data_IF_931025450093
#
_entry.id   IF_931025450093
#
_cell.length_a   1.000
_cell.length_b   1.000
_cell.length_c   1.000
_cell.angle_alpha   90.00
_cell.angle_beta   90.00
_cell.angle_gamma   90.00
#
_symmetry.space_group_name_H-M   'P 1'
#
loop_
_entity.id
_entity.type
_entity.pdbx_description
1 polymer ?
#
# COMPACT_ATOMS: atom_id res chain seq x y z
N UNK A 1 55.83 51.64 -65.88
CA UNK A 1 56.43 50.32 -65.74
C UNK A 1 56.73 50.43 -64.61
N UNK A 2 56.13 50.64 -63.38
CA UNK A 2 56.11 50.09 -62.05
C UNK A 2 55.26 48.86 -61.79
N UNK A 3 56.05 48.10 -60.99
CA UNK A 3 55.45 47.14 -59.77
C UNK A 3 55.96 45.53 -59.82
N UNK A 4 56.67 45.49 -60.73
CA UNK A 4 57.15 44.27 -60.54
C UNK A 4 58.10 43.74 -59.60
N UNK A 5 58.48 44.78 -58.61
CA UNK A 5 59.61 44.43 -57.36
C UNK A 5 58.81 43.61 -55.98
N UNK A 6 57.63 44.44 -56.50
CA UNK A 6 56.97 43.68 -54.74
C UNK A 6 56.39 42.46 -55.12
N UNK A 7 55.73 42.17 -56.58
CA UNK A 7 55.67 40.75 -56.82
C UNK A 7 56.57 39.29 -56.58
N UNK A 8 58.52 39.84 -56.72
CA UNK A 8 59.46 39.42 -56.73
C UNK A 8 59.65 38.92 -54.96
N UNK A 9 59.20 39.86 -54.23
CA UNK A 9 58.72 39.73 -52.59
C UNK A 9 58.11 39.08 -52.32
N UNK A 10 56.71 38.83 -52.81
CA UNK A 10 55.58 38.13 -52.38
C UNK A 10 55.86 36.97 -52.58
N UNK A 11 56.09 36.27 -53.77
CA UNK A 11 56.26 35.01 -54.19
C UNK A 11 56.90 34.17 -53.41
N UNK A 12 58.11 34.71 -53.05
CA UNK A 12 58.85 33.46 -51.69
C UNK A 12 58.54 33.53 -50.15
N UNK A 13 58.12 34.25 -50.03
CA UNK A 13 57.23 34.39 -48.41
C UNK A 13 55.71 33.50 -49.20
N UNK A 14 54.85 33.39 -50.29
CA UNK A 14 53.93 33.04 -49.51
C UNK A 14 54.40 31.47 -49.84
N UNK A 15 55.56 31.18 -50.80
CA UNK A 15 56.32 29.51 -50.44
C UNK A 15 56.52 28.83 -49.40
N UNK A 16 57.32 30.13 -48.37
CA UNK A 16 57.75 29.64 -47.93
C UNK A 16 56.40 29.65 -46.43
N UNK A 17 55.92 30.07 -46.31
CA UNK A 17 53.98 30.04 -45.76
C UNK A 17 53.58 28.61 -45.93
N UNK A 18 53.30 28.40 -47.43
CA UNK A 18 52.91 26.91 -47.79
C UNK A 18 53.59 26.00 -47.07
N UNK A 19 55.41 25.89 -47.57
CA UNK A 19 55.84 25.17 -46.45
C UNK A 19 55.84 24.90 -45.21
N UNK A 20 56.06 26.00 -44.42
CA UNK A 20 55.55 26.38 -43.12
C UNK A 20 54.23 25.26 -42.80
N UNK A 21 52.74 25.90 -43.38
CA UNK A 21 51.82 25.51 -43.45
C UNK A 21 51.62 23.64 -43.79
N UNK A 22 52.12 23.22 -44.44
CA UNK A 22 52.64 21.86 -44.65
C UNK A 22 53.45 20.82 -43.67
N UNK A 23 54.48 21.47 -43.47
CA UNK A 23 55.54 21.34 -42.10
C UNK A 23 54.93 21.30 -40.87
N UNK A 24 54.31 22.55 -40.68
CA UNK A 24 53.10 21.98 -39.63
C UNK A 24 52.00 21.55 -39.33
N UNK A 25 51.51 21.11 -40.45
CA UNK A 25 50.52 19.95 -40.38
C UNK A 25 50.75 18.24 -40.87
N UNK A 26 52.17 18.03 -41.00
CA UNK A 26 52.89 16.73 -40.83
C UNK A 26 53.48 17.15 -39.70
N UNK A 27 53.88 17.62 -38.88
CA UNK A 27 54.74 18.15 -37.35
C UNK A 27 53.36 18.07 -36.49
N UNK A 28 51.68 17.90 -36.47
CA UNK A 28 50.79 17.91 -35.91
C UNK A 28 50.29 19.41 -35.01
N UNK A 29 51.06 20.62 -35.62
CA UNK A 29 50.41 21.83 -35.17
C UNK A 29 49.45 22.52 -35.45
N UNK A 30 48.81 21.44 -36.72
CA UNK A 30 47.80 22.19 -36.69
C UNK A 30 46.88 20.67 -37.36
N UNK A 31 45.65 20.77 -36.24
CA UNK A 31 44.67 19.85 -36.11
C UNK A 31 44.71 18.63 -35.84
N UNK A 32 45.17 18.68 -34.20
CA UNK A 32 45.05 17.04 -33.21
C UNK A 32 43.45 17.14 -33.66
N UNK A 33 43.27 16.16 -34.69
CA UNK A 33 41.19 15.70 -34.48
C UNK A 33 40.79 16.07 -32.84
N UNK A 34 39.79 16.27 -32.38
CA UNK A 34 39.56 15.99 -31.19
C UNK A 34 39.00 14.76 -30.98
N UNK A 35 40.27 14.19 -30.37
CA UNK A 35 39.53 12.37 -29.71
C UNK A 35 38.52 12.89 -28.19
N UNK A 36 37.40 12.08 -28.39
CA UNK A 36 36.72 12.04 -27.58
C UNK A 36 37.02 10.94 -26.15
N UNK A 37 37.54 10.86 -25.18
CA UNK A 37 38.13 9.38 -24.78
C UNK A 37 36.91 9.14 -23.95
N UNK A 38 37.18 7.82 -23.99
CA UNK A 38 36.05 6.79 -23.56
C UNK A 38 36.60 5.62 -23.23
N UNK A 39 35.48 5.06 -22.18
CA UNK A 39 35.69 4.16 -21.48
C UNK A 39 34.85 3.08 -22.14
N UNK A 40 35.44 1.38 -22.72
CA UNK A 40 34.23 0.60 -23.13
C UNK A 40 34.01 -0.90 -22.12
N UNK A 41 33.20 -1.49 -22.49
CA UNK A 41 32.83 -1.99 -21.80
C UNK A 41 32.30 -3.62 -23.14
N UNK A 42 32.65 -5.24 -22.81
CA UNK A 42 31.78 -5.69 -23.80
C UNK A 42 30.55 -6.19 -23.51
N UNK A 43 30.11 -6.25 -24.75
CA UNK A 43 28.77 -6.52 -24.34
C UNK A 43 28.42 -8.38 -24.10
N UNK A 44 28.39 -8.68 -22.75
CA UNK A 44 27.99 -10.24 -22.36
C UNK A 44 26.33 -10.63 -22.20
N UNK A 45 26.57 -11.86 -21.95
CA UNK A 45 25.63 -12.54 -21.57
C UNK A 45 25.87 -12.27 -19.90
N UNK A 46 24.30 -12.26 -19.02
CA UNK A 46 24.35 -11.86 -17.47
C UNK A 46 23.03 -12.95 -17.39
N UNK A 47 22.94 -12.97 -16.58
CA UNK A 47 21.64 -12.69 -15.28
C UNK A 47 20.72 -11.59 -14.99
N UNK A 48 19.91 -10.88 -15.21
CA UNK A 48 19.21 -9.70 -15.07
C UNK A 48 18.06 -10.36 -14.45
N UNK A 49 17.66 -9.36 -12.74
CA UNK A 49 17.11 -9.19 -12.10
C UNK A 49 15.85 -8.31 -12.29
N UNK A 50 15.10 -8.12 -12.65
CA UNK A 50 13.97 -7.08 -12.65
C UNK A 50 13.81 -6.49 -11.45
N UNK A 51 13.73 -5.88 -10.99
CA UNK A 51 13.54 -5.50 -9.12
C UNK A 51 13.03 -4.00 -9.42
N UNK A 52 11.76 -3.93 -8.50
CA UNK A 52 10.75 -2.50 -8.73
C UNK A 52 10.76 -2.27 -7.16
N UNK A 53 11.32 -1.02 -6.84
CA UNK A 53 11.78 -0.58 -5.83
C UNK A 53 10.61 0.21 -5.25
N UNK A 54 10.20 -0.14 -3.77
CA UNK A 54 9.12 0.86 -3.19
C UNK A 54 9.40 1.03 -1.79
N UNK A 55 9.08 2.34 -0.89
CA UNK A 55 9.00 2.49 0.29
C UNK A 55 7.47 2.26 0.84
N UNK A 56 7.68 1.55 2.20
CA UNK A 56 6.69 1.33 3.05
C UNK A 56 7.06 1.28 4.08
N UNK A 57 5.63 0.47 5.08
CA UNK A 57 5.86 0.15 6.68
C UNK A 57 6.04 -1.17 6.74
N UNK A 58 6.59 -1.37 7.96
CA UNK A 58 5.85 -2.65 8.61
C UNK A 58 4.77 -2.87 9.37
N UNK A 59 3.80 -3.56 8.70
CA UNK A 59 2.68 -4.28 9.56
C UNK A 59 2.45 -5.31 10.27
N UNK A 60 1.68 -5.56 11.38
CA UNK A 60 1.15 -7.03 11.38
C UNK A 60 0.17 -7.41 10.59
N UNK A 61 0.33 -8.84 10.27
CA UNK A 61 -0.69 -9.37 9.12
C UNK A 61 -2.03 -8.94 9.38
N UNK A 62 -1.84 -9.66 10.70
CA UNK A 62 -3.38 -9.25 11.87
C UNK A 62 -3.38 -8.13 13.06
N UNK A 63 -4.27 -7.25 12.60
CA UNK A 63 -4.22 -5.97 13.77
C UNK A 63 -5.96 -6.28 13.74
N UNK A 64 -6.44 -5.65 15.11
CA UNK A 64 -7.92 -5.36 15.57
C UNK A 64 -7.53 -3.78 15.63
N UNK A 65 -8.20 -3.17 15.74
CA UNK A 65 -8.49 -1.95 16.35
C UNK A 65 -9.62 -1.87 17.61
N UNK A 66 -9.66 -1.91 18.71
CA UNK A 66 -10.59 -1.73 19.57
C UNK A 66 -11.15 -0.42 19.86
N UNK A 67 -12.59 0.35 19.86
CA UNK A 67 -13.34 0.85 19.90
C UNK A 67 -14.62 0.81 20.78
N UNK A 68 -14.67 1.54 21.70
CA UNK A 68 -16.04 1.18 22.75
C UNK A 68 -17.59 1.41 21.80
N UNK A 69 -17.98 0.62 22.19
CA UNK A 69 -19.91 0.78 21.98
C UNK A 69 -20.98 1.83 22.80
N UNK A 70 -19.80 1.81 23.79
CA UNK A 70 -20.73 2.77 25.13
C UNK A 70 -19.92 3.75 25.40
N UNK A 71 -20.74 5.05 26.25
CA UNK A 71 -19.89 5.67 26.33
C UNK A 71 -19.58 5.95 28.14
N UNK A 72 -18.95 6.45 29.13
CA UNK A 72 -18.40 6.39 29.80
C UNK A 72 -17.33 6.70 30.49
N UNK A 73 -16.59 6.61 32.15
CA UNK A 73 -15.09 6.39 32.27
C UNK A 73 -14.97 5.16 32.45
N UNK A 74 -13.38 5.10 31.90
CA UNK A 74 -12.56 4.15 32.28
C UNK A 74 -12.36 3.70 33.72
N UNK A 75 -12.75 2.74 34.25
CA UNK A 75 -12.66 2.21 36.18
C UNK A 75 -11.45 1.46 36.43
N UNK A 76 -11.16 0.45 34.98
CA UNK A 76 -10.45 -0.77 35.30
C UNK A 76 -9.63 -0.92 34.09
N UNK A 77 -8.21 -0.66 34.09
CA UNK A 77 -7.47 -1.15 32.94
C UNK A 77 -6.39 -1.61 33.48
N UNK A 78 -6.79 -3.42 32.81
CA UNK A 78 -5.70 -4.65 32.85
C UNK A 78 -4.72 -4.82 32.49
N UNK A 79 -4.48 -3.91 31.09
CA UNK A 79 -3.29 -4.15 30.32
C UNK A 79 -2.43 -2.58 30.10
N UNK A 80 -1.03 -2.95 29.59
CA UNK A 80 -0.26 -2.28 28.91
C UNK A 80 -0.08 -2.35 27.95
N UNK A 81 0.59 -1.52 27.48
CA UNK A 81 1.12 -1.79 25.76
C UNK A 81 2.14 -2.45 25.79
N UNK A 82 2.69 -3.42 25.10
CA UNK A 82 3.38 -4.95 25.07
C UNK A 82 2.83 -5.80 25.69
N UNK A 83 1.92 -5.83 26.43
CA UNK A 83 1.14 -6.88 26.82
C UNK A 83 0.75 -8.06 25.96
N UNK A 84 1.00 -9.37 26.21
CA UNK A 84 0.19 -10.43 25.41
C UNK A 84 -1.02 -10.64 26.31
N UNK A 85 -2.28 -10.99 25.56
CA UNK A 85 -3.49 -11.33 25.66
C UNK A 85 -4.28 -12.16 25.10
N UNK A 86 -4.84 -13.30 25.65
CA UNK A 86 -5.45 -14.14 24.77
C UNK A 86 -6.78 -13.93 24.61
N UNK A 87 -7.25 -14.57 23.47
CA UNK A 87 -8.60 -13.86 22.93
C UNK A 87 -10.20 -14.27 24.61
N UNK A 88 -10.64 -13.36 24.80
CA UNK A 88 -11.74 -13.10 25.40
C UNK A 88 -10.78 -12.82 26.76
N UNK A 89 -9.75 -12.18 26.73
CA UNK A 89 -9.55 -11.26 27.93
C UNK A 89 -10.20 -10.32 28.28
N UNK A 90 -10.58 -9.82 29.65
CA UNK A 90 -10.53 -8.33 29.93
C UNK A 90 -9.62 -7.41 30.04
N UNK A 91 -9.94 -6.62 28.90
CA UNK A 91 -9.09 -5.45 28.11
C UNK A 91 -9.40 -4.14 29.08
N UNK A 92 -9.99 -3.70 29.71
CA UNK A 92 -10.62 -2.31 30.10
C UNK A 92 -12.22 -2.69 30.75
N UNK A 93 -12.65 -2.20 31.80
CA UNK A 93 -13.68 -1.64 32.13
C UNK A 93 -14.57 -0.20 31.76
N UNK A 94 -15.49 0.22 31.45
CA UNK A 94 -16.08 1.63 31.69
C UNK A 94 -17.11 1.40 32.56
N UNK A 95 -17.13 2.57 33.43
CA UNK A 95 -17.80 2.40 34.30
C UNK A 95 -19.29 2.06 34.22
N UNK A 96 -20.16 0.93 34.93
CA UNK A 96 -21.30 0.50 34.75
C UNK A 96 -22.42 0.84 35.00
N UNK A 97 -22.25 1.85 36.04
CA UNK A 97 -23.15 2.48 36.92
C UNK A 97 -24.86 2.69 36.37
N UNK A 98 -24.71 3.47 35.35
CA UNK A 98 -25.71 3.75 34.53
C UNK A 98 -26.59 3.21 33.89
N UNK A 99 -26.08 1.96 33.48
CA UNK A 99 -25.65 0.93 32.74
C UNK A 99 -26.56 -0.19 33.50
N UNK A 100 -26.47 0.11 34.36
CA UNK A 100 -26.85 -0.91 35.71
C UNK A 100 -28.25 -0.72 36.26
N UNK A 101 -28.26 0.54 35.92
CA UNK A 101 -29.63 1.80 36.48
C UNK A 101 -30.63 1.54 35.38
N UNK A 102 -30.35 1.49 34.33
CA UNK A 102 -30.80 1.27 33.42
C UNK A 102 -31.74 0.42 33.12
N UNK A 103 -30.32 -1.23 33.23
CA UNK A 103 -31.30 -2.67 33.30
C UNK A 103 -32.28 -2.94 34.37
N UNK A 104 -32.06 -2.02 35.78
CA UNK A 104 -32.53 -2.51 36.64
C UNK A 104 -34.63 -1.73 36.75
N UNK A 105 -34.43 -0.73 35.83
CA UNK A 105 -35.34 0.10 35.26
C UNK A 105 -36.00 -1.23 34.22
N UNK A 106 -35.67 -1.21 33.51
CA UNK A 106 -36.33 -2.06 32.32
C UNK A 106 -36.87 -3.63 33.51
N UNK A 107 -36.00 -4.26 34.03
CA UNK A 107 -36.39 -5.10 35.30
C UNK A 107 -38.05 -4.65 35.84
N UNK A 108 -37.89 -3.64 35.89
CA UNK A 108 -39.14 -3.03 36.49
C UNK A 108 -40.40 -2.78 35.98
N UNK A 109 -40.32 -2.22 35.16
CA UNK A 109 -41.37 -2.26 33.76
C UNK A 109 -41.74 -3.44 32.86
N UNK A 110 -40.77 -4.59 33.26
CA UNK A 110 -41.46 -6.04 33.10
C UNK A 110 -42.36 -6.69 34.08
N UNK A 111 -41.81 -6.29 35.51
CA UNK A 111 -42.66 -6.67 36.70
C UNK A 111 -44.07 -6.02 36.81
N UNK A 112 -43.96 -4.26 35.66
CA UNK A 112 -45.67 -3.71 36.07
C UNK A 112 -46.39 -4.17 35.03
N UNK A 113 -45.84 -5.02 33.83
CA UNK A 113 -46.54 -5.57 32.67
C UNK A 113 -47.18 -6.81 33.05
N UNK A 114 -46.28 -7.45 33.64
CA UNK A 114 -46.75 -8.88 34.04
C UNK A 114 -48.18 -8.92 35.01
N UNK A 115 -47.77 -7.32 36.09
CA UNK A 115 -48.93 -7.36 36.92
C UNK A 115 -50.27 -6.64 36.01
N UNK A 116 -50.23 -5.90 34.93
CA UNK A 116 -51.21 -5.33 34.48
C UNK A 116 -51.44 -6.55 33.78
N UNK A 117 -50.88 -7.74 32.85
CA UNK A 117 -51.19 -8.81 32.30
C UNK A 117 -51.97 -9.66 33.30
N UNK A 118 -51.68 -10.15 34.46
CA UNK A 118 -52.74 -10.55 35.76
C UNK A 118 -53.67 -9.47 35.94
N UNK A 119 -54.01 -8.76 35.88
CA UNK A 119 -55.22 -7.87 36.56
C UNK A 119 -55.65 -7.76 35.08
N UNK A 120 -55.61 -8.04 33.53
CA UNK A 120 -56.24 -8.28 32.38
C UNK A 120 -57.12 -10.11 32.29
N UNK A 121 -55.93 -10.70 32.86
CA UNK A 121 -56.36 -12.04 32.64
C UNK A 121 -57.34 -12.47 33.87
N UNK A 122 -57.43 -11.75 35.29
CA UNK A 122 -58.64 -11.53 36.06
C UNK A 122 -60.28 -11.02 35.23
N UNK A 123 -59.82 -9.85 34.43
CA UNK A 123 -60.93 -9.09 34.55
C UNK A 123 -61.63 -10.41 32.71
N UNK A 124 -60.83 -11.11 31.86
CA UNK A 124 -61.37 -11.98 30.92
C UNK A 124 -61.97 -12.80 31.75
N UNK A 125 -61.08 -13.84 32.66
CA UNK A 125 -61.81 -14.61 33.59
C UNK A 125 -63.28 -14.29 33.63
N UNK A 126 -63.38 -13.40 34.82
CA UNK A 126 -64.49 -12.76 35.09
C UNK A 126 -65.44 -12.42 33.70
N UNK A 127 -65.29 -11.85 32.74
CA UNK A 127 -66.13 -12.09 31.68
C UNK A 127 -66.40 -13.11 30.62
N UNK A 128 -66.04 -13.91 30.90
CA UNK A 128 -66.01 -15.51 30.21
C UNK A 128 -67.03 -16.50 31.02
N UNK A 129 -66.52 -16.03 32.55
CA UNK A 129 -68.03 -16.48 33.61
C UNK A 129 -69.52 -15.69 32.98
N UNK A 130 -69.01 -14.96 33.12
CA UNK A 130 -70.93 -13.90 32.42
C UNK A 130 -71.03 -14.06 31.12
N UNK A 131 -70.25 -14.49 30.45
CA UNK A 131 -70.42 -15.11 28.75
C UNK A 131 -70.84 -16.31 28.65
N UNK A 132 -70.50 -17.64 29.54
CA UNK A 132 -70.68 -18.74 29.58
C UNK A 132 -72.17 -19.18 30.31
N UNK A 133 -72.45 -18.66 31.04
CA UNK A 133 -73.93 -17.64 32.13
C UNK A 133 -74.95 -17.56 30.94
N UNK A 134 -74.52 -16.32 30.34
CA UNK A 134 -75.62 -15.93 29.35
C UNK A 134 -75.73 -16.64 28.20
N UNK A 135 -75.20 -17.43 28.03
CA UNK A 135 -74.95 -18.37 26.62
C UNK A 135 -75.64 -19.45 27.42
N UNK A 136 -76.17 -20.55 28.55
CA UNK A 136 -76.64 -21.19 29.00
C UNK A 136 -77.98 -20.35 28.94
N UNK A 137 -78.54 -19.26 29.50
CA UNK A 137 -79.67 -18.79 29.72
C UNK A 137 -80.38 -18.31 28.04
N UNK A 138 -79.51 -18.00 27.38
CA UNK A 138 -80.19 -17.55 26.09
C UNK A 138 -80.38 -18.85 25.12
N UNK A 139 -79.78 -20.27 25.37
CA UNK A 139 -80.19 -21.46 24.81
C UNK A 139 -81.38 -21.87 25.34
N UNK A 140 -81.68 -21.67 26.55
CA UNK A 140 -82.88 -21.50 27.29
C UNK A 140 -83.75 -20.44 26.97
N UNK A 141 -83.57 -19.65 25.93
CA UNK A 141 -84.71 -18.72 25.80
C UNK A 141 -85.20 -17.50 27.04
N UNK A 142 -84.05 -17.47 28.01
CA UNK A 142 -84.45 -16.51 29.13
C UNK A 142 -83.98 -15.55 29.13
N UNK A 143 -83.18 -15.17 28.23
CA UNK A 143 -82.59 -14.06 27.79
C UNK A 143 -83.26 -13.20 26.42
N UNK A 144 -82.40 -12.15 26.04
CA UNK A 144 -82.41 -11.00 24.94
C UNK A 144 -81.43 -11.81 23.92
N UNK A 145 -81.74 -11.62 22.61
CA UNK A 145 -80.50 -11.76 21.55
C UNK A 145 -79.24 -10.55 21.90
N UNK A 146 -80.01 -9.44 22.28
CA UNK A 146 -79.23 -8.77 22.64
C UNK A 146 -77.89 -8.70 24.01
N UNK A 147 -78.87 -9.16 24.94
CA UNK A 147 -77.99 -9.54 26.03
C UNK A 147 -77.17 -10.22 25.91
N UNK A 148 -76.96 -11.24 24.88
CA UNK A 148 -76.24 -12.41 24.56
C UNK A 148 -75.33 -11.66 24.00
N UNK A 149 -75.63 -11.03 22.94
CA UNK A 149 -74.53 -10.56 22.07
C UNK A 149 -73.49 -9.19 22.88
N UNK A 150 -74.15 -8.94 23.88
CA UNK A 150 -73.35 -7.58 24.47
C UNK A 150 -71.86 -8.77 25.21
N UNK A 151 -72.64 -9.99 26.43
CA UNK A 151 -71.95 -10.76 27.19
C UNK A 151 -70.63 -11.34 25.96
N UNK A 152 -71.16 -11.79 24.38
CA UNK A 152 -70.11 -12.03 23.57
C UNK A 152 -68.75 -11.28 23.45
N UNK A 153 -69.63 -9.61 23.13
CA UNK A 153 -68.71 -8.53 22.90
C UNK A 153 -67.81 -8.39 24.12
N UNK A 154 -68.59 -8.29 25.34
CA UNK A 154 -67.72 -7.95 26.79
C UNK A 154 -66.49 -8.73 26.83
N UNK A 155 -66.66 -10.31 26.75
CA UNK A 155 -65.49 -11.51 26.49
C UNK A 155 -64.44 -11.33 25.34
N UNK A 156 -64.56 -10.99 24.44
CA UNK A 156 -63.93 -10.84 23.48
C UNK A 156 -63.17 -9.60 23.26
N UNK A 157 -63.85 -8.48 23.89
CA UNK A 157 -62.47 -7.42 24.59
C UNK A 157 -61.72 -7.75 25.60
N UNK A 158 -62.18 -8.43 26.78
CA UNK A 158 -61.54 -8.44 27.62
C UNK A 158 -60.12 -9.84 27.75
N UNK A 159 -60.24 -10.58 26.24
CA UNK A 159 -59.73 -11.30 25.35
C UNK A 159 -58.46 -10.47 25.23
N UNK A 160 -59.51 -9.50 24.34
CA UNK A 160 -58.23 -8.93 23.27
C UNK A 160 -56.97 -7.96 24.10
N UNK A 161 -57.62 -7.71 25.16
CA UNK A 161 -57.02 -7.00 26.35
C UNK A 161 -55.73 -7.73 27.12
N UNK A 162 -55.98 -9.24 27.11
CA UNK A 162 -55.26 -10.30 27.78
C UNK A 162 -54.27 -9.94 26.80
N UNK A 163 -54.51 -10.16 25.38
CA UNK A 163 -53.46 -10.30 24.06
C UNK A 163 -52.67 -8.84 23.96
N UNK A 164 -52.98 -8.09 24.14
CA UNK A 164 -52.69 -6.72 23.94
C UNK A 164 -50.93 -6.43 25.42
N UNK A 165 -51.94 -6.88 26.51
CA UNK A 165 -51.12 -6.95 27.87
C UNK A 165 -49.82 -8.20 27.95
N UNK A 166 -49.66 -9.51 26.66
CA UNK A 166 -48.78 -10.21 26.69
C UNK A 166 -47.84 -9.87 26.04
N UNK A 167 -48.29 -8.74 24.80
CA UNK A 167 -47.61 -8.23 23.91
C UNK A 167 -46.24 -6.64 24.21
N UNK A 168 -47.11 -6.74 25.54
CA UNK A 168 -46.51 -5.36 26.52
C UNK A 168 -45.34 -5.87 27.08
N UNK A 169 -45.54 -7.31 27.54
CA UNK A 169 -44.43 -7.98 28.02
C UNK A 169 -43.58 -8.39 27.45
N UNK A 170 -43.85 -8.87 25.81
CA UNK A 170 -42.53 -9.12 24.91
C UNK A 170 -42.11 -7.98 24.85
N UNK A 171 -42.42 -6.45 24.28
CA UNK A 171 -42.21 -5.06 24.49
C UNK A 171 -41.13 -4.97 25.73
N UNK A 172 -41.44 -4.90 26.80
CA UNK A 172 -40.59 -4.60 28.00
C UNK A 172 -39.62 -5.31 28.39
N UNK A 173 -39.45 -6.88 27.86
CA UNK A 173 -38.46 -7.81 27.59
C UNK A 173 -37.37 -7.88 26.07
N UNK A 174 -37.89 -7.30 25.53
CA UNK A 174 -37.04 -6.31 24.68
C UNK A 174 -35.56 -4.80 24.92
N UNK A 175 -37.10 -4.56 25.31
CA UNK A 175 -36.07 -3.64 26.26
C UNK A 175 -35.07 -3.93 27.18
N UNK A 176 -35.64 -4.93 28.22
CA UNK A 176 -34.04 -5.40 28.89
C UNK A 176 -32.97 -5.98 28.42
N UNK A 177 -33.36 -6.64 27.33
CA UNK A 177 -32.24 -7.41 26.38
C UNK A 177 -31.42 -6.37 25.84
N UNK A 178 -31.92 -5.17 25.52
CA UNK A 178 -31.08 -3.99 24.78
C UNK A 178 -30.45 -3.33 25.97
N UNK A 179 -30.72 -3.42 27.22
CA UNK A 179 -30.06 -2.65 28.42
C UNK A 179 -29.05 -3.30 28.59
N UNK A 180 -29.38 -4.79 28.42
CA UNK A 180 -28.41 -5.74 29.16
C UNK A 180 -27.19 -5.87 28.19
N UNK A 181 -27.40 -5.93 26.79
CA UNK A 181 -26.27 -5.56 25.85
C UNK A 181 -25.54 -4.49 26.11
N UNK A 182 -25.96 -3.71 26.14
CA UNK A 182 -25.18 -2.21 26.92
C UNK A 182 -24.52 -2.16 27.93
N UNK A 183 -24.93 -2.91 28.98
CA UNK A 183 -24.12 -3.38 30.06
C UNK A 183 -22.94 -4.45 29.86
N UNK A 184 -23.11 -4.93 29.05
CA UNK A 184 -22.08 -6.04 28.77
C UNK A 184 -20.85 -5.38 27.97
N UNK A 185 -21.92 -4.68 26.77
CA UNK A 185 -20.55 -3.66 26.34
C UNK A 185 -19.78 -2.50 26.80
N UNK A 186 -20.22 -2.69 28.75
CA UNK A 186 -19.22 -2.22 29.31
C UNK A 186 -17.73 -2.33 29.35
N UNK A 187 -17.76 -4.04 29.24
CA UNK A 187 -16.58 -4.61 29.33
C UNK A 187 -15.94 -4.88 28.21
N UNK A 188 -15.16 -5.04 27.99
CA UNK A 188 -14.16 -4.65 26.98
C UNK A 188 -13.11 -5.96 26.80
N UNK A 189 -12.83 -6.69 25.69
CA UNK A 189 -12.57 -8.14 25.68
C UNK A 189 -11.55 -8.12 24.73
N UNK A 190 -10.44 -8.91 24.71
CA UNK A 190 -10.04 -9.34 23.57
C UNK A 190 -9.97 -10.09 22.19
N UNK A 191 -10.70 -9.73 21.10
CA UNK A 191 -10.98 -10.45 20.23
C UNK A 191 -10.49 -11.22 19.48
N UNK A 192 -8.62 -11.49 19.67
CA UNK A 192 -7.98 -12.48 19.02
C UNK A 192 -6.95 -12.53 20.45
N UNK A 193 -6.47 -13.47 20.25
CA UNK A 193 -4.95 -13.38 20.98
C UNK A 193 -3.70 -12.96 20.24
N UNK A 194 -2.93 -12.06 20.30
CA UNK A 194 -1.99 -11.06 19.97
C UNK A 194 -1.15 -10.41 21.25
N UNK A 195 -0.45 -9.22 20.75
CA UNK A 195 -0.04 -8.38 21.36
C UNK A 195 -0.56 -7.03 21.47
N UNK A 196 -0.78 -6.24 22.70
CA UNK A 196 -1.07 -4.66 22.97
C UNK A 196 -0.19 -3.97 22.36
N UNK A 197 -0.58 -3.46 20.93
CA UNK A 197 0.48 -2.99 20.17
C UNK A 197 0.59 -0.93 20.12
N UNK A 198 -0.47 -0.88 20.48
CA UNK A 198 -0.91 0.56 20.97
C UNK A 198 -2.03 0.66 21.79
N UNK A 199 -1.87 1.61 22.90
CA UNK A 199 -2.82 2.18 24.05
C UNK A 199 -2.72 3.52 24.06
N UNK A 200 -3.84 4.27 23.56
CA UNK A 200 -4.48 5.50 23.89
C UNK A 200 -5.25 6.11 24.67
N UNK A 201 -5.53 5.48 25.65
CA UNK A 201 -6.55 5.89 26.84
C UNK A 201 -5.83 5.21 28.26
N UNK A 202 -6.41 5.99 29.05
CA UNK A 202 -5.51 5.98 30.49
C UNK A 202 -6.58 5.51 31.31
N UNK A 203 -6.17 5.10 32.54
CA UNK A 203 -7.51 4.82 33.68
C UNK A 203 -7.85 6.32 33.90
N UNK A 204 -9.16 6.23 33.87
CA UNK A 204 -10.01 7.47 34.90
C UNK A 204 -10.40 8.48 33.41
N UNK A 205 -10.17 8.27 32.11
CA UNK A 205 -10.35 8.76 31.17
C UNK A 205 -11.94 8.42 30.50
N UNK A 206 -12.42 9.50 30.35
CA UNK A 206 -13.66 9.66 29.38
C UNK A 206 -13.66 9.37 28.18
N UNK A 207 -14.47 7.84 27.75
CA UNK A 207 -14.35 7.69 26.46
C UNK A 207 -15.77 7.70 25.52
N UNK A 208 -15.80 8.07 24.51
CA UNK A 208 -17.22 7.96 23.55
C UNK A 208 -17.21 6.97 22.65
N UNK A 209 -18.73 6.30 23.01
CA UNK A 209 -18.90 5.27 22.08
C UNK A 209 -20.29 5.72 21.97
N UNK A 210 -20.31 5.83 19.91
CA UNK A 210 -21.89 5.41 19.63
C UNK A 210 -22.52 4.50 18.78
N UNK A 211 -23.02 3.50 18.58
CA UNK A 211 -23.81 2.81 17.26
C UNK A 211 -23.67 3.48 15.93
N UNK A 212 -23.63 5.04 15.89
CA UNK A 212 -24.02 5.56 15.02
C UNK A 212 -22.53 6.73 14.72
N UNK A 213 -21.22 6.59 15.14
CA UNK A 213 -20.16 7.18 14.67
C UNK A 213 -19.23 5.72 15.47
N UNK A 214 -18.07 5.61 14.35
CA UNK A 214 -16.68 5.22 15.06
C UNK A 214 -16.69 6.20 16.62
N UNK A 215 -16.68 4.91 17.36
CA UNK A 215 -15.53 5.10 19.09
C UNK A 215 -14.49 6.03 18.51
N UNK A 216 -13.97 6.67 20.06
CA UNK A 216 -12.66 7.02 20.09
C UNK A 216 -11.63 5.45 19.92
N UNK A 217 -10.81 5.37 19.09
CA UNK A 217 -9.83 4.00 19.16
C UNK A 217 -8.79 3.95 20.45
N UNK A 218 -9.34 2.94 21.13
CA UNK A 218 -8.48 2.70 22.64
C UNK A 218 -7.35 1.88 22.65
N UNK A 219 -7.27 1.56 21.74
CA UNK A 219 -6.20 0.65 21.69
C UNK A 219 -6.19 -0.45 20.35
N UNK A 220 -4.71 -1.18 19.96
CA UNK A 220 -4.84 -2.29 19.17
C UNK A 220 -4.22 -3.64 19.88
N UNK A 221 -4.98 -4.37 19.20
CA UNK A 221 -4.37 -5.95 19.21
C UNK A 221 -3.75 -6.44 18.09
N UNK A 222 -2.56 -6.88 17.86
CA UNK A 222 -1.74 -7.49 16.89
C UNK A 222 -1.33 -8.88 17.30
N UNK A 223 -1.13 -9.53 16.12
CA UNK A 223 -0.12 -10.69 15.86
C UNK A 223 0.81 -10.28 15.69
N UNK A 224 2.08 -9.97 16.62
CA UNK A 224 3.09 -9.70 15.73
C UNK A 224 4.14 -11.15 15.75
N UNK A 225 3.74 -12.50 15.50
CA UNK A 225 4.40 -12.76 15.13
C UNK A 225 4.57 -12.89 13.42
N UNK A 226 3.28 -12.81 12.78
CA UNK A 226 3.80 -12.60 11.27
C UNK A 226 3.23 -11.10 11.10
N UNK A 227 4.62 -10.52 10.38
CA UNK A 227 4.70 -9.40 9.76
C UNK A 227 4.54 -9.45 8.36
N UNK A 228 3.89 -7.91 7.87
CA UNK A 228 4.16 -7.83 6.62
C UNK A 228 4.61 -6.40 6.58
N UNK A 229 5.52 -6.41 4.90
CA UNK A 229 5.72 -5.05 4.64
C UNK A 229 4.53 -4.45 3.78
N UNK A 230 3.74 -3.59 4.13
CA UNK A 230 2.80 -2.67 3.37
C UNK A 230 3.56 -1.55 2.43
N UNK A 231 3.60 -1.82 1.18
CA UNK A 231 4.60 -0.58 0.18
C UNK A 231 3.83 0.17 -0.88
N UNK A 232 4.12 1.01 -1.43
CA UNK A 232 2.96 1.89 -2.10
C UNK A 232 4.09 1.74 -3.58
N UNK A 233 3.55 0.80 -4.40
CA UNK A 233 3.97 0.54 -6.03
C UNK A 233 3.43 1.76 -6.53
N UNK A 234 4.16 2.50 -7.67
CA UNK A 234 3.29 3.16 -8.68
C UNK A 234 2.62 2.72 -10.21
N UNK A 235 1.55 3.30 -10.33
CA UNK A 235 0.39 2.46 -11.57
C UNK A 235 1.24 2.17 -12.54
N UNK A 236 2.82 2.81 -13.12
CA UNK A 236 3.50 2.34 -14.31
C UNK A 236 4.06 1.02 -13.86
N UNK A 237 4.32 0.66 -12.52
CA UNK A 237 5.21 -0.38 -12.17
C UNK A 237 4.55 -1.86 -11.75
N UNK A 238 3.04 -1.05 -11.65
CA UNK A 238 1.67 -2.34 -10.65
C UNK A 238 1.57 -3.57 -11.87
N UNK A 239 1.53 -3.53 -13.39
CA UNK A 239 1.24 -4.07 -14.24
C UNK A 239 2.60 -5.68 -14.44
N UNK A 240 3.69 -5.11 -13.42
CA UNK A 240 4.66 -6.34 -13.35
C UNK A 240 4.76 -7.27 -12.30
N UNK A 241 4.41 -6.21 -11.08
CA UNK A 241 4.31 -7.14 -9.69
C UNK A 241 3.08 -8.02 -9.92
N UNK A 242 3.85 -9.22 -9.42
CA UNK A 242 2.82 -10.71 -9.84
C UNK A 242 2.78 -11.19 -7.90
N UNK A 243 1.71 -11.89 -7.69
CA UNK A 243 1.31 -12.41 -6.40
C UNK A 243 2.57 -13.60 -6.25
N UNK A 244 3.14 -14.20 -5.53
CA UNK A 244 4.01 -14.77 -5.15
C UNK A 244 5.26 -14.03 -5.71
N UNK A 245 5.44 -13.40 -5.99
CA UNK A 245 7.22 -12.25 -6.55
C UNK A 245 7.75 -12.64 -5.08
N UNK A 246 8.82 -12.96 -5.02
CA UNK A 246 9.73 -12.47 -4.22
C UNK A 246 10.57 -10.84 -4.12
N UNK A 247 10.81 -11.01 -2.51
CA UNK A 247 10.85 -8.78 -2.48
C UNK A 247 12.06 -9.47 -1.75
N UNK A 248 13.36 -8.69 -1.53
CA UNK A 248 14.33 -8.21 -0.43
C UNK A 248 13.98 -6.94 0.33
N UNK A 249 13.63 -7.29 1.30
CA UNK A 249 13.18 -6.21 2.37
C UNK A 249 14.48 -5.39 3.32
N UNK A 250 14.70 -4.04 3.03
CA UNK A 250 15.59 -3.44 4.24
C UNK A 250 14.01 -2.44 5.17
N UNK A 251 14.99 -2.95 5.91
CA UNK A 251 13.79 -2.23 6.86
C UNK A 251 14.96 -0.95 7.87
N UNK A 252 14.78 0.05 8.39
CA UNK A 252 15.74 1.03 8.13
C UNK A 252 16.36 1.00 9.93
N UNK A 253 15.36 0.58 10.72
CA UNK A 253 16.04 -0.12 12.24
C UNK A 253 17.04 -0.99 12.09
N UNK A 254 17.43 -1.90 10.55
CA UNK A 254 18.71 -2.60 10.48
C UNK A 254 18.98 -2.84 9.49
N UNK A 255 20.37 -1.79 9.09
CA UNK A 255 20.70 -1.09 7.80
C UNK A 255 21.57 -2.23 7.04
N UNK A 256 22.10 -3.28 8.36
CA UNK A 256 23.01 -4.38 7.25
C UNK A 256 22.18 -6.06 7.17
N UNK A 257 21.03 -5.61 6.88
CA UNK A 257 20.11 -6.90 7.22
C UNK A 257 19.11 -6.72 5.75
N UNK A 258 19.04 -7.72 5.38
CA UNK A 258 18.53 -7.66 4.55
C UNK A 258 17.17 -9.55 4.40
N UNK A 259 15.94 -8.83 5.04
CA UNK A 259 15.33 -9.78 5.24
C UNK A 259 14.18 -10.16 4.04
N UNK A 260 13.49 -11.63 3.80
CA UNK A 260 13.28 -12.11 2.32
C UNK A 260 11.74 -12.27 2.85
N UNK A 261 10.99 -11.60 1.47
CA UNK A 261 9.43 -12.00 1.55
C UNK A 261 9.04 -12.44 0.64
N UNK A 262 7.82 -12.46 0.31
CA UNK A 262 6.65 -12.94 -0.47
C UNK A 262 5.45 -12.17 -0.58
N UNK A 263 5.38 -11.58 -1.98
CA UNK A 263 4.30 -10.85 -2.50
C UNK A 263 2.65 -11.99 -2.11
N UNK A 264 1.93 -11.29 -1.20
CA UNK A 264 0.69 -12.27 -0.43
C UNK A 264 -0.91 -11.34 -1.20
N UNK A 265 -0.33 -9.79 -1.22
CA UNK A 265 -1.45 -9.57 -1.60
C UNK A 265 -1.29 -7.95 -2.91
N UNK A 266 -1.90 -7.84 -3.40
CA UNK A 266 -2.22 -6.63 -4.32
C UNK A 266 -3.25 -5.49 -5.04
N UNK A 267 -3.59 -4.72 -3.81
CA UNK A 267 -4.62 -4.34 -4.27
C UNK A 267 -5.65 -3.34 -5.55
N UNK A 268 -6.59 -4.33 -5.99
CA UNK A 268 -7.16 -3.90 -6.70
C UNK A 268 -7.66 -2.46 -6.88
N UNK A 269 -7.85 -1.33 -5.91
CA UNK A 269 -7.95 -0.08 -5.58
C UNK A 269 -7.08 0.88 -5.07
N UNK A 270 -6.47 2.11 -6.39
CA UNK A 270 -5.14 3.25 -6.22
C UNK A 270 -5.49 3.41 -4.69
N UNK A 271 -5.12 4.04 -4.29
CA UNK A 271 -4.71 5.42 -3.10
C UNK A 271 -4.43 6.39 -3.66
N UNK A 272 -5.39 7.37 -3.85
CA UNK A 272 -5.14 8.97 -4.49
C UNK A 272 -4.36 9.85 -3.43
N UNK A 273 -3.52 10.40 -2.83
CA UNK A 273 -3.08 10.84 -2.02
C UNK A 273 -3.24 12.66 -2.68
N UNK A 274 -4.18 13.14 -1.91
CA UNK A 274 -3.96 14.59 -2.47
C UNK A 274 -4.91 15.26 -3.19
N UNK A 275 -4.93 16.63 -2.87
CA UNK A 275 -6.68 17.39 -3.97
C UNK A 275 -5.40 18.42 -4.80
N UNK A 276 -4.13 17.78 -5.51
CA UNK A 276 -4.18 18.88 -6.59
C UNK A 276 -3.95 17.92 -8.06
N UNK A 277 -3.79 18.67 -9.03
CA UNK A 277 -3.74 17.94 -10.54
C UNK A 277 -2.30 17.12 -10.90
N UNK A 278 -1.67 17.34 -10.25
CA UNK A 278 -0.19 16.29 -10.03
C UNK A 278 -0.51 14.89 -9.15
N UNK A 279 -1.22 14.46 -9.04
CA UNK A 279 -1.69 13.41 -8.32
C UNK A 279 -0.79 12.01 -8.85
N UNK A 280 0.06 11.55 -7.67
CA UNK A 280 0.86 10.03 -7.92
C UNK A 280 -0.01 9.01 -7.38
N UNK A 281 -0.40 8.24 -8.54
CA UNK A 281 -0.90 7.33 -8.11
C UNK A 281 -0.72 5.95 -7.98
N UNK A 282 -0.85 5.47 -6.52
CA UNK A 282 -0.07 4.14 -6.08
C UNK A 282 -1.31 3.05 -5.84
N UNK A 283 -0.55 2.17 -5.92
CA UNK A 283 -1.04 0.64 -5.21
C UNK A 283 -0.60 0.21 -4.23
N UNK A 284 -1.16 -0.06 -3.08
CA UNK A 284 -1.28 -0.81 -1.65
C UNK A 284 -0.39 -2.30 -2.47
N UNK A 285 0.81 -2.46 -1.81
CA UNK A 285 1.05 -4.21 -2.20
C UNK A 285 1.63 -4.65 -0.45
N UNK A 286 1.11 -5.61 -0.56
CA UNK A 286 1.85 -6.66 0.70
C UNK A 286 2.78 -7.38 0.87
N UNK A 287 3.82 -7.37 1.45
CA UNK A 287 4.50 -8.19 1.38
C UNK A 287 5.33 -8.96 2.23
N UNK A 288 4.94 -10.24 2.67
CA UNK A 288 4.92 -11.51 3.85
C UNK A 288 6.25 -11.75 3.93
N UNK A 289 6.73 -10.90 5.28
CA UNK A 289 7.88 -10.91 5.46
C UNK A 289 8.29 -12.81 6.14
N UNK A 290 9.00 -13.38 5.43
CA UNK A 290 9.27 -14.94 5.70
C UNK A 290 10.22 -15.00 7.44
N UNK A 291 9.88 -15.85 8.57
CA UNK A 291 10.45 -15.80 9.45
C UNK A 291 11.50 -16.38 9.52
N UNK A 292 12.27 -17.29 8.36
CA UNK A 292 12.96 -17.65 8.72
C UNK A 292 14.42 -16.59 7.96
N UNK A 293 14.23 -15.55 7.62
CA UNK A 293 14.78 -14.29 7.41
C UNK A 293 15.49 -13.41 8.35
N UNK A 294 14.25 -13.69 9.57
CA UNK A 294 14.67 -13.09 10.63
C UNK A 294 14.99 -14.03 11.88
N UNK A 295 15.13 -15.01 11.79
CA UNK A 295 15.48 -15.95 12.95
C UNK A 295 16.39 -15.66 13.62
N UNK A 296 17.85 -15.31 13.13
CA UNK A 296 18.60 -14.77 14.03
C UNK A 296 18.32 -13.85 14.42
N UNK A 297 17.68 -13.26 14.42
CA UNK A 297 17.24 -11.49 15.41
C UNK A 297 16.50 -12.56 16.66
N UNK A 298 15.36 -13.09 16.48
CA UNK A 298 14.69 -13.78 17.32
C UNK A 298 15.63 -14.81 18.10
N UNK A 299 16.66 -15.88 17.85
CA UNK A 299 17.72 -16.37 18.43
C UNK A 299 18.13 -15.16 19.55
N UNK A 300 18.80 -14.21 18.83
CA UNK A 300 19.37 -13.26 19.75
C UNK A 300 19.10 -12.78 21.09
N UNK A 301 17.71 -13.16 21.30
CA UNK A 301 16.52 -12.74 22.51
C UNK A 301 15.25 -11.67 22.21
N UNK A 302 15.55 -11.16 21.08
CA UNK A 302 14.17 -10.10 20.63
C UNK A 302 13.25 -10.51 19.66
N UNK A 303 11.92 -11.21 20.86
CA UNK A 303 10.86 -11.99 20.41
C UNK A 303 10.24 -11.49 19.14
N UNK A 304 10.07 -10.11 19.25
CA UNK A 304 9.28 -9.52 18.29
C UNK A 304 10.53 -8.23 17.56
N UNK A 305 11.35 -8.76 16.85
CA UNK A 305 12.48 -7.53 16.46
C UNK A 305 11.68 -7.01 15.58
N UNK A 306 10.55 -6.67 14.89
CA UNK A 306 9.70 -5.80 14.10
C UNK A 306 8.91 -5.08 14.95
N UNK A 307 8.64 -3.71 15.30
CA UNK A 307 7.75 -3.26 15.57
C UNK A 307 6.76 -2.55 14.22
N UNK A 308 5.39 -2.43 14.79
CA UNK A 308 4.47 -2.00 13.69
C UNK A 308 4.66 -0.48 13.42
N UNK A 309 4.53 0.26 12.18
CA UNK A 309 5.36 1.43 11.76
C UNK A 309 6.96 1.51 11.46
N UNK A 310 7.31 0.28 11.62
CA UNK A 310 8.65 0.63 10.99
C UNK A 310 8.87 0.84 9.55
N UNK A 311 9.46 1.83 8.76
CA UNK A 311 9.89 2.20 8.04
C UNK A 311 10.78 0.92 6.84
N UNK A 312 10.25 0.98 5.79
CA UNK A 312 10.80 -0.45 5.08
C UNK A 312 10.71 0.13 3.42
N UNK A 313 12.22 -0.27 3.15
CA UNK A 313 12.29 0.08 1.60
C UNK A 313 12.01 -1.62 1.11
N UNK A 314 11.82 -1.73 0.04
CA UNK A 314 11.21 -2.91 -0.49
C UNK A 314 11.93 -3.22 -1.91
N UNK A 315 12.32 -4.33 -2.43
CA UNK A 315 12.82 -4.34 -3.64
C UNK A 315 12.13 -5.84 -4.12
N UNK A 316 11.24 -5.40 -5.09
CA UNK A 316 10.05 -6.61 -5.39
C UNK A 316 11.11 -7.21 -6.61
N UNK A 317 11.08 -8.61 -6.65
CA UNK A 317 12.02 -9.08 -7.84
C UNK A 317 10.76 -9.21 -8.94
N UNK A 318 10.56 -8.50 -10.09
CA UNK A 318 9.41 -9.17 -10.83
C UNK A 318 9.69 -10.07 -12.36
N UNK A 319 10.81 -9.80 -12.60
CA UNK A 319 11.31 -10.82 -13.64
C UNK A 319 12.80 -10.86 -13.57
N UNK A 320 13.48 -12.16 -13.49
CA UNK A 320 14.72 -13.27 -13.84
C UNK A 320 14.66 -13.65 -15.01
N UNK A 321 15.89 -13.01 -15.63
CA UNK A 321 16.07 -13.85 -17.08
C UNK A 321 17.75 -14.27 -16.97
N UNK A 322 18.07 -15.15 -17.37
CA UNK A 322 18.87 -16.02 -17.57
C UNK A 322 19.78 -15.90 -19.08
N UNK A 323 21.31 -15.92 -19.26
CA UNK A 323 22.08 -15.76 -20.15
C UNK A 323 21.39 -15.16 -21.51
N UNK A 324 20.72 -13.79 -21.10
CA UNK A 324 20.65 -12.47 -22.20
C UNK A 324 21.57 -11.89 -22.24
N UNK A 325 21.81 -10.82 -23.44
CA UNK A 325 23.10 -9.90 -23.83
C UNK A 325 22.70 -8.91 -23.39
N UNK A 326 23.68 -8.46 -22.73
CA UNK A 326 23.53 -6.85 -21.75
C UNK A 326 24.88 -6.12 -22.15
N UNK A 327 24.14 -4.75 -22.42
CA UNK A 327 25.36 -3.63 -22.22
C UNK A 327 24.88 -2.78 -20.39
N UNK A 328 25.95 -2.09 -20.14
CA UNK A 328 25.80 -1.19 -18.90
C UNK A 328 24.54 -0.30 -19.28
N UNK A 329 23.64 0.21 -18.57
CA UNK A 329 22.34 0.99 -18.65
C UNK A 329 22.59 2.97 -18.97
N UNK A 330 24.49 2.89 -18.93
CA UNK A 330 25.02 4.08 -19.26
C UNK A 330 25.68 4.07 -20.66
N UNK A 331 25.24 2.84 -21.42
CA UNK A 331 25.84 2.95 -23.20
C UNK A 331 24.42 3.47 -23.56
N UNK A 332 23.32 3.22 -23.20
CA UNK A 332 21.79 3.19 -23.83
C UNK A 332 21.83 4.83 -24.42
N UNK A 333 21.66 5.28 -24.95
CA UNK A 333 20.91 6.91 -24.97
C UNK A 333 19.96 6.70 -26.21
N UNK A 334 18.83 8.20 -25.38
CA UNK A 334 18.05 8.13 -26.62
C UNK A 334 18.25 9.27 -27.87
N UNK A 335 17.94 9.46 -28.80
CA UNK A 335 18.27 10.66 -30.36
C UNK A 335 16.96 10.98 -30.77
N UNK A 336 16.62 12.16 -31.05
CA UNK A 336 15.83 12.65 -31.45
C UNK A 336 15.98 12.79 -33.07
N UNK A 337 15.82 12.03 -34.00
CA UNK A 337 16.32 12.71 -35.19
C UNK A 337 14.89 13.81 -35.84
N UNK A 338 15.26 14.68 -36.45
CA UNK A 338 14.37 15.74 -36.81
C UNK A 338 14.52 15.56 -37.87
N UNK A 339 13.48 14.65 -38.56
CA UNK A 339 13.47 14.82 -39.79
C UNK A 339 12.31 15.58 -40.80
N UNK A 340 12.81 17.00 -41.20
CA UNK A 340 13.13 17.66 -42.48
C UNK A 340 12.31 16.99 -43.37
N UNK A 341 10.81 16.95 -43.02
CA UNK A 341 9.97 16.32 -44.78
C UNK A 341 9.35 17.77 -44.80
N UNK A 342 9.27 18.10 -46.06
CA UNK A 342 8.80 19.32 -46.94
C UNK A 342 7.28 18.96 -46.55
N UNK A 343 6.91 20.15 -45.48
CA UNK A 343 5.51 20.56 -45.13
C UNK A 343 4.37 19.74 -44.03
N UNK A 344 4.48 20.36 -43.13
CA UNK A 344 3.31 20.54 -41.76
C UNK A 344 3.38 19.15 -41.18
N UNK A 345 4.57 18.59 -40.73
CA UNK A 345 4.32 17.88 -38.89
C UNK A 345 5.50 17.23 -38.82
N UNK A 346 6.05 17.86 -37.59
CA UNK A 346 7.31 17.31 -37.20
C UNK A 346 7.33 15.81 -36.55
N UNK A 347 7.17 15.14 -36.95
CA UNK A 347 7.12 13.61 -35.79
C UNK A 347 8.26 13.17 -35.63
N UNK A 348 8.98 13.85 -34.16
CA UNK A 348 9.90 13.43 -33.34
C UNK A 348 10.46 12.03 -33.27
N UNK A 349 10.58 11.02 -34.23
CA UNK A 349 11.35 9.88 -34.11
C UNK A 349 12.31 9.76 -32.89
N UNK A 350 11.72 9.09 -31.93
CA UNK A 350 13.15 8.88 -30.66
C UNK A 350 13.65 7.21 -31.06
N UNK A 351 14.61 7.48 -31.30
CA UNK A 351 15.49 6.23 -31.15
C UNK A 351 16.35 5.93 -30.41
N UNK A 352 16.26 4.69 -30.17
CA UNK A 352 17.27 3.78 -28.90
C UNK A 352 18.82 4.17 -29.28
N UNK A 353 19.99 4.46 -28.92
CA UNK A 353 21.01 3.56 -29.79
C UNK A 353 22.09 3.54 -28.76
N UNK A 354 23.13 3.14 -29.41
CA UNK A 354 24.54 2.41 -28.78
C UNK A 354 25.65 2.56 -29.66
N UNK A 355 26.80 3.22 -28.97
CA UNK A 355 27.78 3.34 -29.39
C UNK A 355 28.55 2.11 -29.29
N UNK A 356 29.18 1.23 -30.56
CA UNK A 356 29.65 0.09 -30.40
C UNK A 356 31.22 0.28 -30.67
N UNK A 357 32.34 -0.07 -30.84
CA UNK A 357 33.87 0.18 -31.35
C UNK A 357 34.61 -0.56 -31.93
N UNK A 358 35.41 0.09 -33.08
CA UNK A 358 36.46 -1.21 -33.04
C UNK A 358 37.75 -0.65 -32.29
N UNK A 359 37.91 0.35 -31.64
CA UNK A 359 38.90 0.93 -31.16
C UNK A 359 39.54 2.01 -31.27
N UNK A 360 38.86 2.66 -32.72
CA UNK A 360 38.98 3.97 -33.06
C UNK A 360 37.89 5.22 -33.26
N UNK A 361 37.14 4.27 -34.15
CA UNK A 361 35.95 5.29 -34.14
C UNK A 361 34.72 4.16 -33.20
N UNK A 362 33.82 5.73 -32.72
CA UNK A 362 32.61 5.12 -32.48
C UNK A 362 31.37 5.30 -33.31
N UNK A 363 30.55 3.80 -33.71
CA UNK A 363 29.88 3.77 -34.27
C UNK A 363 28.46 3.81 -33.90
N UNK A 364 27.51 4.41 -34.53
CA UNK A 364 25.88 4.57 -34.01
C UNK A 364 25.02 2.85 -34.29
N UNK A 365 24.41 2.37 -33.41
CA UNK A 365 23.80 1.04 -33.75
C UNK A 365 22.56 1.32 -33.16
N UNK A 366 21.56 0.94 -34.06
CA UNK A 366 19.96 1.06 -33.27
C UNK A 366 19.88 -0.04 -32.51
N UNK A 367 19.14 0.19 -31.39
CA UNK A 367 18.85 -1.32 -30.25
C UNK A 367 17.54 -1.55 -30.03
N UNK A 368 16.89 -2.86 -29.55
CA UNK A 368 15.97 -2.79 -29.15
C UNK A 368 16.30 -2.84 -27.57
N UNK A 369 15.38 -2.49 -26.39
CA UNK A 369 15.76 -2.70 -25.07
C UNK A 369 15.25 -3.57 -24.54
N UNK A 370 15.78 -4.61 -23.65
CA UNK A 370 14.44 -5.35 -22.98
C UNK A 370 14.31 -5.18 -21.44
N UNK A 371 14.35 -5.97 -20.64
CA UNK A 371 14.42 -5.87 -19.15
C UNK A 371 15.88 -5.47 -18.93
N UNK A 372 15.67 -4.51 -17.49
CA UNK A 372 17.04 -3.84 -16.85
C UNK A 372 17.13 -4.16 -15.51
N UNK A 373 18.63 -4.17 -14.72
CA UNK A 373 18.60 -3.66 -13.51
C UNK A 373 19.17 -2.27 -13.20
N UNK A 374 19.75 -2.07 -12.41
CA UNK A 374 20.46 -1.12 -11.36
C UNK A 374 21.45 -1.12 -12.26
N UNK A 375 22.50 -1.76 -13.74
CA UNK A 375 23.42 -1.39 -13.57
C UNK A 375 23.83 -1.60 -15.16
N UNK A 376 22.62 -2.61 -15.62
CA UNK A 376 23.04 -3.49 -17.01
C UNK A 376 21.41 -3.44 -17.56
N UNK A 377 21.73 -3.29 -18.66
CA UNK A 377 19.90 -3.56 -19.79
C UNK A 377 20.25 -4.62 -20.59
N UNK A 378 18.97 -5.46 -21.37
CA UNK A 378 19.03 -6.63 -21.79
C UNK A 378 19.02 -5.46 -23.35
N UNK A 379 19.74 -6.21 -24.33
CA UNK A 379 19.47 -5.70 -25.63
C UNK A 379 18.95 -6.77 -26.54
N UNK A 380 17.67 -6.75 -26.81
CA UNK A 380 17.06 -8.04 -27.65
C UNK A 380 17.55 -8.30 -29.37
N UNK A 381 17.98 -6.76 -29.58
CA UNK A 381 18.45 -6.73 -31.20
C UNK A 381 19.64 -5.56 -31.53
N UNK A 382 20.33 -5.76 -32.41
CA UNK A 382 21.13 -4.43 -32.71
C UNK A 382 22.35 -4.59 -32.41
N UNK A 383 22.76 -5.71 -31.39
CA UNK A 383 24.36 -5.64 -31.28
C UNK A 383 24.18 -7.38 -30.70
N UNK A 384 26.05 -7.84 -31.34
CA UNK A 384 26.50 -9.28 -30.99
C UNK A 384 27.09 -9.12 -29.83
N UNK A 385 26.78 -10.46 -28.82
CA UNK A 385 27.97 -10.53 -27.92
C UNK A 385 29.53 -10.51 -28.35
N UNK A 386 30.18 -9.99 -27.77
CA UNK A 386 31.59 -9.89 -27.34
C UNK A 386 31.82 -8.56 -28.12
N UNK A 387 30.93 -7.59 -28.26
CA UNK A 387 31.09 -6.07 -29.22
C UNK A 387 31.33 -5.21 -28.18
N UNK A 388 32.41 -4.61 -27.88
CA UNK A 388 32.82 -3.67 -27.62
C UNK A 388 31.88 -2.12 -27.81
N UNK A 389 31.45 -1.96 -26.41
CA UNK A 389 30.16 -0.97 -26.58
C UNK A 389 31.04 0.20 -25.79
N UNK A 390 30.29 1.45 -25.85
CA UNK A 390 31.13 2.82 -25.18
C UNK A 390 30.53 2.59 -23.77
N UNK A 391 31.00 2.53 -22.82
CA UNK A 391 30.16 2.74 -21.47
C UNK A 391 30.37 3.95 -20.73
N UNK A 392 31.59 4.97 -20.70
CA UNK A 392 31.43 5.61 -19.90
C UNK A 392 32.60 7.55 -21.19
N UNK A 393 32.64 8.28 -20.60
CA UNK A 393 31.52 8.89 -19.74
C UNK A 393 30.02 9.30 -19.95
N UNK A 394 28.88 9.40 -19.59
CA UNK A 394 27.68 9.50 -19.93
C UNK A 394 27.41 10.42 -20.52
N UNK A 395 27.70 11.85 -20.35
CA UNK A 395 27.95 13.28 -21.17
C UNK A 395 28.75 13.00 -22.39
N UNK A 396 29.77 12.31 -22.72
CA UNK A 396 30.12 12.14 -23.83
C UNK A 396 29.18 10.98 -25.01
N UNK A 397 28.54 9.99 -24.81
CA UNK A 397 27.44 9.14 -25.35
C UNK A 397 26.33 10.21 -25.31
N UNK A 398 25.86 10.53 -24.69
CA UNK A 398 24.71 11.64 -24.59
C UNK A 398 24.34 12.81 -25.68
N UNK A 399 25.60 13.47 -25.77
CA UNK A 399 26.06 14.48 -25.99
C UNK A 399 26.77 14.88 -27.45
N UNK A 400 27.59 14.04 -27.32
CA UNK A 400 29.31 14.86 -27.81
C UNK A 400 29.42 13.75 -29.11
N UNK A 401 29.26 12.19 -28.92
CA UNK A 401 29.17 11.32 -29.54
C UNK A 401 28.74 11.54 -31.08
N UNK A 402 28.77 11.40 -32.17
CA UNK A 402 28.30 11.21 -32.94
C UNK A 402 28.83 9.83 -34.10
N UNK A 403 27.80 9.19 -34.91
CA UNK A 403 28.28 8.38 -35.90
C UNK A 403 29.72 8.69 -36.60
N UNK A 404 30.51 7.51 -36.82
CA UNK A 404 31.93 7.42 -36.78
C UNK A 404 32.74 8.46 -36.23
N UNK A 405 32.32 8.75 -35.02
CA UNK A 405 33.13 10.02 -34.16
C UNK A 405 34.71 8.92 -33.88
N UNK A 406 35.90 10.12 -34.06
CA UNK A 406 36.55 9.56 -33.78
C UNK A 406 36.83 9.70 -31.91
N UNK A 407 37.54 8.42 -31.02
CA UNK A 407 37.83 8.20 -29.85
C UNK A 407 38.99 7.71 -29.57
N UNK A 408 39.12 7.60 -28.65
CA UNK A 408 40.15 7.43 -27.61
C UNK A 408 39.86 6.64 -26.56
N UNK A 409 40.31 5.01 -26.54
CA UNK A 409 39.80 4.35 -25.43
C UNK A 409 41.13 4.51 -24.39
N UNK A 410 40.07 4.51 -23.37
CA UNK A 410 41.03 4.60 -22.18
C UNK A 410 40.13 3.95 -20.58
N UNK A 411 41.22 3.53 -19.44
CA UNK A 411 40.35 2.88 -18.26
C UNK A 411 39.65 3.62 -18.03
N UNK A 412 38.42 3.15 -17.19
CA UNK A 412 37.16 3.96 -16.58
C UNK A 412 38.11 4.82 -15.58
N UNK A 413 38.87 4.51 -14.57
CA UNK A 413 39.52 5.30 -13.65
C UNK A 413 40.18 6.34 -14.44
N UNK A 414 40.85 6.40 -15.58
CA UNK A 414 41.09 7.58 -15.96
C UNK A 414 40.25 8.59 -16.41
N UNK A 415 39.23 8.57 -16.74
CA UNK A 415 38.04 9.50 -17.06
C UNK A 415 38.03 10.19 -16.17
N UNK A 416 37.69 9.80 -14.78
CA UNK A 416 37.65 10.29 -13.71
C UNK A 416 38.70 10.91 -12.70
N UNK A 417 40.46 10.61 -13.17
CA UNK A 417 41.26 11.91 -12.43
C UNK A 417 41.23 13.04 -12.83
N UNK A 418 40.78 13.75 -12.03
CA UNK A 418 40.95 14.93 -11.80
C UNK A 418 42.50 15.54 -11.67
N UNK A 419 42.63 16.07 -12.92
CA UNK A 419 44.18 17.07 -13.48
C UNK A 419 44.34 18.20 -12.34
#
# INVERSE_FOLDING_TARGET
>A
MKNNKILKILLPIVIVLIIFAVIGKKAGWFGKAMTIKVAVENAEKRTIVEAITANGKIQPEKEVKISPDVSGEIVELTVKEGDNVEKGQLLLRIKPDNYISQRDRSLAEISSAQARRAQADAQATQAELSYKRNKQLYEQQTISKSDFEQAEATYTVAKATVDAAKFAITSAEASLKDANENLTKTSLYAPMTGTVSMLLVELGERVAGTNLMAGTELMRVADLSRMEAQVQVNENDIPRVKLGDTALIEVDAYLDQKFKGIVTEIANSAKTTGVSADQVTNFDVKILVLPQSYKKLVDAGDKNPFRPGMSATVDIRTQSKSDILTVPIQSVTTRTDTLKTSGKQTTKDIRTLVFVTDGKYALAKDVKTGIQDNSYIEILSGIAAGEKVVSAPFSAISKKLSDSTLIEVVKKEELFKVK
#
